data_IF_632741645589
#
_entry.id   IF_632741645589
#
_cell.length_a   1.000
_cell.length_b   1.000
_cell.length_c   1.000
_cell.angle_alpha   90.00
_cell.angle_beta   90.00
_cell.angle_gamma   90.00
#
_symmetry.space_group_name_H-M   'P 1'
#
loop_
_entity.id
_entity.type
_entity.pdbx_description
1 polymer ?
#
# COMPACT_ATOMS: atom_id res chain seq x y z
N UNK A 1 -42.73 -24.15 43.55
CA UNK A 1 -43.19 -24.69 42.07
C UNK A 1 -42.91 -22.57 41.56
N UNK A 2 -41.78 -22.65 40.97
CA UNK A 2 -41.14 -22.17 39.88
C UNK A 2 -42.28 -21.01 39.92
N UNK A 3 -41.98 -19.95 39.34
CA UNK A 3 -42.12 -19.07 38.37
C UNK A 3 -41.10 -17.54 38.12
N UNK A 4 -39.98 -18.23 37.82
CA UNK A 4 -39.04 -16.86 37.27
C UNK A 4 -38.98 -17.31 35.83
N UNK A 5 -40.35 -16.14 35.90
CA UNK A 5 -40.23 -15.68 33.85
C UNK A 5 -39.26 -15.08 33.84
N UNK A 6 -38.45 -15.48 33.12
CA UNK A 6 -37.01 -14.95 32.44
C UNK A 6 -37.70 -14.37 31.27
N UNK A 7 -37.44 -12.77 31.18
CA UNK A 7 -37.75 -11.81 30.33
C UNK A 7 -36.71 -11.69 29.57
N UNK A 8 -36.09 -12.93 28.80
CA UNK A 8 -35.04 -12.18 27.58
C UNK A 8 -36.16 -11.73 26.35
N UNK A 9 -35.55 -10.57 26.53
CA UNK A 9 -36.35 -9.65 25.65
C UNK A 9 -34.86 -9.64 24.63
N UNK A 10 -35.18 -10.68 23.50
CA UNK A 10 -34.38 -10.99 22.11
C UNK A 10 -35.14 -9.27 21.58
N UNK A 11 -33.72 -9.22 21.74
CA UNK A 11 -33.20 -7.81 20.77
C UNK A 11 -32.74 -8.34 19.65
N UNK A 12 -33.73 -8.41 18.77
CA UNK A 12 -34.05 -8.76 16.96
C UNK A 12 -33.56 -7.77 17.13
N UNK A 13 -32.21 -7.23 17.12
CA UNK A 13 -31.11 -6.15 15.93
C UNK A 13 -31.65 -7.00 14.74
N UNK A 14 -32.06 -5.62 13.83
CA UNK A 14 -32.04 -6.15 12.64
C UNK A 14 -30.69 -5.74 12.10
N UNK A 15 -29.79 -6.76 11.91
CA UNK A 15 -28.51 -6.77 11.38
C UNK A 15 -28.65 -6.83 9.87
N UNK A 16 -28.75 -5.25 10.18
CA UNK A 16 -28.58 -4.88 7.79
C UNK A 16 -27.35 -6.13 7.60
N UNK A 17 -28.10 -6.89 6.72
CA UNK A 17 -27.09 -7.55 6.06
C UNK A 17 -26.48 -6.66 5.13
N UNK A 18 -25.42 -5.53 5.50
CA UNK A 18 -24.40 -5.80 4.52
C UNK A 18 -24.21 -6.66 3.69
N UNK A 19 -24.22 -6.37 2.62
CA UNK A 19 -23.54 -7.51 1.74
C UNK A 19 -22.25 -7.63 2.46
N UNK A 20 -21.49 -8.48 2.74
CA UNK A 20 -20.05 -8.76 3.16
C UNK A 20 -18.85 -8.23 2.21
N UNK A 21 -18.63 -7.26 2.11
CA UNK A 21 -17.31 -6.86 1.03
C UNK A 21 -16.12 -7.71 1.46
N UNK A 22 -15.94 -8.96 0.76
CA UNK A 22 -15.56 -10.40 0.51
C UNK A 22 -13.95 -10.46 -0.09
N UNK A 23 -14.53 -9.20 -1.06
CA UNK A 23 -12.72 -9.05 -2.40
C UNK A 23 -13.41 -7.02 -2.46
N UNK A 24 -11.97 -6.67 -3.12
CA UNK A 24 -12.32 -5.87 -4.22
C UNK A 24 -10.53 -5.67 -5.08
N UNK A 25 -10.55 -4.63 -5.66
CA UNK A 25 -9.87 -3.93 -6.70
C UNK A 25 -9.98 -2.26 -6.21
N UNK A 26 -8.21 -1.58 -5.65
CA UNK A 26 -8.11 -0.08 -5.63
C UNK A 26 -7.19 -0.15 -6.46
N UNK A 27 -7.45 0.96 -7.49
CA UNK A 27 -6.18 1.26 -8.34
C UNK A 27 -5.95 2.99 -7.49
N UNK A 28 -4.54 3.27 -7.39
CA UNK A 28 -3.94 4.22 -7.22
C UNK A 28 -3.25 4.66 -8.15
N UNK A 29 -3.21 6.12 -8.29
CA UNK A 29 -2.53 6.73 -9.48
C UNK A 29 -1.53 7.71 -8.30
N UNK A 30 -0.40 8.15 -8.50
CA UNK A 30 0.89 8.55 -7.93
C UNK A 30 0.52 10.12 -8.63
N UNK A 31 0.49 11.23 -7.35
CA UNK A 31 0.26 12.81 -7.96
C UNK A 31 2.34 12.83 -7.92
N UNK A 32 2.47 13.63 -8.90
CA UNK A 32 3.71 14.22 -9.55
C UNK A 32 4.70 15.43 -8.57
N UNK A 33 4.80 15.23 -7.24
CA UNK A 33 5.48 16.23 -6.81
C UNK A 33 7.02 16.17 -6.88
N UNK A 34 7.16 15.98 -8.06
CA UNK A 34 9.26 15.27 -8.26
C UNK A 34 9.79 16.47 -7.82
N UNK A 35 10.23 16.03 -6.70
CA UNK A 35 11.38 17.77 -6.47
C UNK A 35 12.65 17.23 -7.27
N UNK A 36 12.54 17.92 -8.43
CA UNK A 36 13.71 18.04 -9.55
C UNK A 36 14.64 18.53 -8.65
N UNK A 37 15.25 19.42 -7.65
CA UNK A 37 16.26 19.52 -6.95
C UNK A 37 16.79 18.22 -5.91
N UNK A 38 16.02 16.85 -5.88
CA UNK A 38 17.17 16.05 -5.06
C UNK A 38 18.32 15.16 -6.14
N UNK A 39 19.23 15.02 -5.56
CA UNK A 39 20.38 14.15 -6.30
C UNK A 39 19.98 13.25 -6.93
N UNK A 40 18.74 12.04 -6.44
CA UNK A 40 18.59 11.33 -7.12
C UNK A 40 18.09 11.61 -8.47
N UNK A 41 17.21 12.67 -8.70
CA UNK A 41 16.53 13.01 -9.59
C UNK A 41 17.66 13.42 -10.42
N UNK A 42 18.62 14.61 -10.17
CA UNK A 42 19.72 15.00 -11.57
C UNK A 42 20.36 14.26 -11.76
N UNK A 43 20.94 13.28 -10.92
CA UNK A 43 21.61 12.00 -10.99
C UNK A 43 21.45 11.24 -12.53
N UNK A 44 20.00 9.88 -11.94
CA UNK A 44 19.29 9.75 -12.57
C UNK A 44 18.48 10.58 -14.62
N UNK A 45 18.36 11.40 -14.08
CA UNK A 45 18.26 12.59 -15.30
C UNK A 45 19.30 13.12 -16.31
N UNK A 46 20.18 12.87 -15.92
CA UNK A 46 22.10 13.02 -16.32
C UNK A 46 22.05 11.89 -17.23
N UNK A 47 22.02 10.88 -16.51
CA UNK A 47 22.28 9.61 -17.09
C UNK A 47 21.04 8.82 -18.09
N UNK A 48 20.26 9.42 -18.11
CA UNK A 48 18.90 9.23 -18.77
C UNK A 48 18.20 10.23 -19.36
N UNK A 49 18.61 10.81 -19.75
CA UNK A 49 17.90 12.37 -20.68
C UNK A 49 16.81 12.06 -21.19
N UNK A 50 16.55 10.55 -21.85
CA UNK A 50 15.05 10.68 -22.86
C UNK A 50 14.19 10.22 -21.70
N UNK A 51 14.31 9.36 -20.45
CA UNK A 51 13.75 8.71 -19.62
C UNK A 51 12.92 9.79 -18.63
N UNK A 52 12.93 11.20 -18.99
CA UNK A 52 12.14 12.28 -17.61
C UNK A 52 11.36 13.01 -18.98
N UNK A 53 10.63 12.59 -19.77
CA UNK A 53 9.31 13.19 -19.97
C UNK A 53 8.07 13.20 -19.37
N UNK A 54 7.49 14.26 -19.25
CA UNK A 54 5.94 14.47 -17.82
C UNK A 54 5.13 13.36 -18.43
N UNK A 55 5.15 12.78 -19.40
CA UNK A 55 3.70 11.86 -19.94
C UNK A 55 4.38 10.49 -19.25
N UNK A 56 5.21 9.59 -19.02
CA UNK A 56 5.72 8.86 -18.83
C UNK A 56 5.17 8.54 -17.24
N UNK A 57 4.90 9.48 -16.26
CA UNK A 57 5.00 9.21 -15.40
C UNK A 57 3.04 9.01 -14.81
N UNK A 58 1.97 9.83 -16.06
CA UNK A 58 0.68 9.46 -15.97
C UNK A 58 0.63 8.30 -16.29
N UNK A 59 1.49 7.57 -16.82
CA UNK A 59 1.17 6.05 -17.19
C UNK A 59 1.48 5.04 -16.11
N UNK A 60 1.67 5.68 -15.39
CA UNK A 60 2.04 5.04 -13.73
C UNK A 60 1.10 4.74 -13.09
N UNK A 61 0.32 3.31 -12.57
CA UNK A 61 -0.84 3.36 -11.94
C UNK A 61 -0.42 2.31 -11.33
N UNK A 62 -1.14 1.76 -9.91
CA UNK A 62 -0.93 0.87 -8.88
C UNK A 62 -2.45 0.23 -8.76
N UNK A 63 -1.99 -0.77 -8.51
CA UNK A 63 -3.31 -1.85 -8.13
C UNK A 63 -3.27 -2.93 -6.86
N UNK A 64 -4.07 -2.76 -6.15
CA UNK A 64 -4.40 -3.46 -4.93
C UNK A 64 -5.57 -4.01 -5.19
N UNK A 65 -4.92 -5.27 -5.03
CA UNK A 65 -5.94 -6.51 -5.29
C UNK A 65 -6.29 -7.45 -3.94
N UNK A 66 -7.39 -7.01 -2.98
CA UNK A 66 -7.53 -7.37 -1.58
C UNK A 66 -8.95 -8.59 -1.18
N UNK A 67 -8.39 -9.02 -0.49
CA UNK A 67 -9.88 -10.36 0.06
C UNK A 67 -9.65 -10.55 1.56
N UNK A 68 -10.36 -11.19 2.08
CA UNK A 68 -10.26 -11.02 3.50
C UNK A 68 -8.60 -11.52 3.99
N UNK A 69 -8.35 -11.08 4.64
CA UNK A 69 -6.92 -11.64 5.52
C UNK A 69 -5.59 -11.72 4.17
N UNK A 70 -6.15 -11.10 3.07
CA UNK A 70 -4.99 -11.25 1.84
C UNK A 70 -5.00 -9.48 1.43
N UNK A 71 -4.21 -9.48 0.72
CA UNK A 71 -3.86 -8.16 -0.24
C UNK A 71 -2.27 -8.39 -1.10
N UNK A 72 -2.48 -7.83 -2.60
CA UNK A 72 -1.41 -8.08 -3.15
C UNK A 72 -1.28 -6.24 -3.96
N UNK A 73 -0.14 -5.93 -3.82
CA UNK A 73 -0.51 -4.52 -4.48
C UNK A 73 0.77 -4.62 -5.55
N UNK A 74 0.92 -4.46 -6.96
CA UNK A 74 1.62 -4.18 -8.02
C UNK A 74 1.45 -2.85 -8.84
N UNK A 75 2.74 -2.09 -9.35
CA UNK A 75 2.26 -1.37 -10.41
C UNK A 75 1.89 -2.05 -11.37
N UNK A 76 1.13 -0.93 -12.26
CA UNK A 76 0.15 -1.14 -13.82
C UNK A 76 1.12 -0.29 -14.31
N UNK A 77 1.82 -0.41 -15.35
CA UNK A 77 2.16 0.24 -16.76
C UNK A 77 1.22 -0.48 -18.17
N UNK A 78 0.04 0.35 -18.24
CA UNK A 78 -0.12 -0.15 -19.50
C UNK A 78 0.17 -0.05 -21.09
N UNK A 79 1.56 0.67 -20.83
CA UNK A 79 2.36 0.80 -22.03
C UNK A 79 3.91 0.39 -22.05
N UNK A 80 4.29 -0.96 -22.01
CA UNK A 80 5.64 -1.17 -22.42
C UNK A 80 6.72 -0.87 -23.00
N UNK A 81 6.49 0.46 -23.84
CA UNK A 81 7.13 1.05 -24.49
C UNK A 81 8.42 1.16 -24.09
N UNK A 82 8.71 1.44 -23.04
CA UNK A 82 9.64 1.75 -22.63
C UNK A 82 9.87 1.34 -20.90
N UNK A 83 9.76 0.14 -20.64
CA UNK A 83 9.76 -0.64 -19.26
C UNK A 83 11.22 0.06 -18.70
N UNK A 84 12.47 0.65 -19.18
CA UNK A 84 13.89 0.65 -19.13
C UNK A 84 13.28 1.97 -18.10
N UNK A 85 12.87 3.27 -19.08
CA UNK A 85 12.58 4.32 -18.47
C UNK A 85 11.45 4.11 -17.26
N UNK A 86 10.52 3.39 -17.25
CA UNK A 86 9.94 3.49 -15.59
C UNK A 86 10.42 3.27 -14.65
N UNK A 87 11.41 2.13 -14.77
CA UNK A 87 12.40 1.62 -13.33
C UNK A 87 12.92 2.90 -13.05
N UNK A 88 13.57 3.63 -13.79
CA UNK A 88 13.97 5.34 -13.73
C UNK A 88 13.18 5.87 -12.88
N UNK A 89 12.46 6.15 -13.31
CA UNK A 89 11.02 7.36 -12.53
C UNK A 89 10.37 6.73 -11.72
N UNK A 90 10.19 5.58 -11.16
CA UNK A 90 9.67 4.60 -10.18
C UNK A 90 10.87 4.90 -8.90
N UNK A 91 12.57 4.64 -9.28
CA UNK A 91 13.19 4.61 -8.54
C UNK A 91 13.41 6.45 -8.10
N UNK A 92 13.43 7.37 -8.39
CA UNK A 92 13.29 8.83 -8.69
C UNK A 92 12.11 9.08 -7.74
N UNK A 93 10.79 8.65 -7.97
CA UNK A 93 9.60 8.89 -6.93
C UNK A 93 9.44 7.82 -5.84
N UNK A 94 10.42 7.08 -5.77
CA UNK A 94 10.77 6.25 -4.66
C UNK A 94 9.98 5.25 -4.04
N UNK A 95 8.61 4.90 -5.53
CA UNK A 95 7.84 3.98 -5.60
C UNK A 95 8.34 3.02 -6.20
N UNK A 96 7.32 1.50 -5.97
CA UNK A 96 7.29 0.11 -6.23
C UNK A 96 8.08 -0.01 -8.08
N UNK A 97 9.24 -0.87 -8.20
CA UNK A 97 9.74 -1.43 -9.44
C UNK A 97 8.45 -1.88 -10.22
N UNK A 98 8.08 -2.18 -10.86
CA UNK A 98 7.01 -3.01 -11.61
C UNK A 98 7.32 -4.39 -12.01
N UNK A 99 8.25 -5.19 -11.39
CA UNK A 99 8.95 -6.37 -11.13
C UNK A 99 8.51 -6.54 -9.66
N UNK A 100 8.87 -5.84 -8.72
CA UNK A 100 8.34 -6.23 -7.15
C UNK A 100 6.46 -6.08 -7.00
N UNK A 101 6.48 -6.49 -5.86
CA UNK A 101 5.28 -6.45 -5.25
C UNK A 101 5.27 -7.03 -4.16
N UNK A 102 4.43 -6.32 -3.10
CA UNK A 102 3.68 -6.23 -1.41
C UNK A 102 2.71 -7.28 -1.66
N UNK A 103 2.71 -7.99 -0.82
CA UNK A 103 1.93 -9.43 -0.55
C UNK A 103 1.42 -9.20 0.94
N UNK A 104 0.02 -9.16 1.35
CA UNK A 104 -0.39 -9.88 2.69
C UNK A 104 -0.93 -10.86 3.04
N UNK A 105 -0.32 -12.06 3.68
CA UNK A 105 -0.93 -13.06 3.81
C UNK A 105 -1.52 -13.33 5.55
N UNK A 106 -2.43 -13.48 6.14
CA UNK A 106 -3.01 -13.41 6.93
C UNK A 106 -2.40 -12.90 8.33
N UNK A 107 -1.27 -12.40 8.61
CA UNK A 107 -1.01 -11.37 9.42
C UNK A 107 0.75 -11.45 9.13
N UNK A 108 0.91 -11.24 7.88
CA UNK A 108 2.78 -11.30 7.54
C UNK A 108 2.70 -10.15 6.45
N UNK A 109 3.06 -9.52 6.01
CA UNK A 109 3.88 -8.58 5.63
C UNK A 109 4.87 -9.23 4.47
N UNK A 110 5.18 -9.24 3.55
CA UNK A 110 5.77 -9.79 2.10
C UNK A 110 6.28 -8.66 1.04
N UNK A 111 7.34 -8.25 0.98
CA UNK A 111 7.74 -7.46 -0.05
C UNK A 111 8.61 -8.45 -1.06
N UNK A 112 8.33 -8.54 -2.55
CA UNK A 112 8.93 -9.44 -3.18
C UNK A 112 9.84 -8.33 -3.86
N UNK A 113 11.36 -8.29 -3.92
CA UNK A 113 12.30 -7.52 -4.42
C UNK A 113 12.88 -8.06 -5.68
N UNK A 114 12.52 -8.09 -7.28
CA UNK A 114 13.38 -8.88 -8.17
C UNK A 114 14.35 -8.00 -8.30
N UNK A 115 15.20 -6.81 -8.77
CA UNK A 115 15.72 -6.38 -8.45
C UNK A 115 16.89 -6.24 -7.47
N UNK A 116 17.24 -7.18 -6.53
CA UNK A 116 17.55 -7.44 -5.48
C UNK A 116 18.26 -8.79 -5.42
N UNK A 117 18.08 -9.82 -6.38
CA UNK A 117 18.29 -11.30 -6.61
C UNK A 117 16.94 -11.62 -6.15
N UNK A 118 15.72 -11.00 -6.36
CA UNK A 118 14.53 -12.09 -6.00
C UNK A 118 14.29 -12.09 -4.27
N UNK A 119 14.58 -11.67 -3.52
CA UNK A 119 14.63 -11.38 -1.98
C UNK A 119 12.86 -10.83 -1.81
N UNK A 120 12.44 -12.39 -1.13
CA UNK A 120 11.30 -12.17 -0.49
C UNK A 120 11.56 -11.55 1.16
N UNK A 121 11.30 -10.36 1.30
CA UNK A 121 11.49 -9.57 2.69
C UNK A 121 10.11 -9.63 3.60
N UNK A 122 10.47 -10.11 4.96
CA UNK A 122 9.11 -10.69 5.86
C UNK A 122 9.06 -9.10 6.98
N UNK A 123 8.23 -9.05 7.32
CA UNK A 123 7.98 -8.21 7.81
C UNK A 123 6.47 -8.21 9.15
N UNK A 124 6.60 -8.13 10.38
CA UNK A 124 6.03 -8.64 11.03
C UNK A 124 4.87 -7.53 11.98
N UNK A 125 5.54 -6.17 12.50
CA UNK A 125 4.52 -5.23 12.94
C UNK A 125 4.35 -4.63 11.86
N UNK A 126 3.08 -4.05 12.64
CA UNK A 126 2.21 -2.78 12.09
C UNK A 126 2.99 -1.58 12.73
N UNK A 127 2.50 -0.36 11.70
CA UNK A 127 3.11 0.64 12.28
C UNK A 127 2.37 1.48 13.52
N UNK A 128 3.00 2.07 14.18
CA UNK A 128 2.18 2.69 15.39
C UNK A 128 1.57 4.49 14.55
N UNK A 129 -0.10 3.78 14.34
CA UNK A 129 -0.23 4.99 13.72
C UNK A 129 -1.13 5.83 15.15
N UNK A 130 -1.16 6.97 14.54
CA UNK A 130 -1.51 8.16 15.42
C UNK A 130 -3.43 8.70 14.69
N UNK A 131 -4.39 8.31 14.97
CA UNK A 131 -5.84 8.57 14.23
C UNK A 131 -5.76 10.19 14.63
N UNK A 132 -6.39 10.87 13.80
CA UNK A 132 -6.81 12.48 14.25
C UNK A 132 -8.32 12.58 13.60
N UNK A 133 -9.01 13.49 14.39
CA UNK A 133 -10.27 13.84 14.04
C UNK A 133 -10.22 14.60 12.49
N UNK A 134 -9.52 14.98 11.69
CA UNK A 134 -9.55 15.80 10.55
C UNK A 134 -10.18 14.50 9.38
N UNK A 135 -11.32 14.69 8.85
CA UNK A 135 -11.93 13.87 7.67
C UNK A 135 -11.86 14.43 6.41
N UNK A 136 -12.14 13.86 5.35
CA UNK A 136 -12.38 14.43 3.70
C UNK A 136 -13.05 13.03 3.60
N UNK A 137 -13.65 13.67 2.34
CA UNK A 137 -14.22 12.11 0.97
C UNK A 137 -13.05 12.06 0.34
N UNK A 138 -13.26 10.89 0.29
CA UNK A 138 -12.35 10.31 -1.24
C UNK A 138 -13.19 9.36 -1.76
N UNK A 139 -13.23 9.45 -2.83
CA UNK A 139 -14.49 8.79 -4.09
C UNK A 139 -15.97 9.12 -3.48
N UNK A 140 -16.38 8.13 -2.69
CA UNK A 140 -17.07 8.58 -2.08
C UNK A 140 -17.36 7.70 -0.54
N UNK A 141 -16.19 7.67 0.03
CA UNK A 141 -15.79 7.25 1.01
C UNK A 141 -15.63 8.30 2.28
N UNK A 142 -16.57 8.81 3.72
CA UNK A 142 -15.32 9.31 4.66
C UNK A 142 -14.08 8.61 4.97
N UNK A 143 -13.40 9.24 4.86
CA UNK A 143 -11.73 9.19 5.21
C UNK A 143 -11.06 9.78 6.58
N UNK A 144 -10.52 9.29 7.28
CA UNK A 144 -10.15 9.45 9.01
C UNK A 144 -8.43 9.71 8.65
N UNK A 145 -7.80 11.15 8.99
CA UNK A 145 -6.36 11.47 8.90
C UNK A 145 -5.64 10.27 9.59
N UNK A 146 -5.24 9.44 9.62
CA UNK A 146 -3.46 8.95 10.81
C UNK A 146 -2.27 9.50 9.82
N UNK A 147 -1.46 9.41 10.72
CA UNK A 147 -0.30 9.06 10.36
C UNK A 147 1.02 8.61 11.59
N UNK A 148 2.31 8.14 11.21
CA UNK A 148 3.35 7.83 12.33
C UNK A 148 4.39 8.15 11.12
N UNK A 149 5.34 8.63 12.78
CA UNK A 149 6.71 9.17 12.26
C UNK A 149 7.63 8.25 12.35
N UNK A 150 8.52 7.91 11.32
CA UNK A 150 9.76 6.55 11.12
C UNK A 150 11.05 7.80 11.49
N UNK A 151 11.55 7.42 12.34
CA UNK A 151 12.86 7.67 13.15
C UNK A 151 13.87 6.71 12.22
N UNK A 152 14.83 7.31 11.37
CA UNK A 152 15.89 6.76 10.71
C UNK A 152 17.25 7.07 11.56
N UNK A 153 17.98 6.12 12.50
CA UNK A 153 19.34 6.97 12.56
C UNK A 153 20.55 6.30 11.82
N UNK A 154 21.03 7.44 10.81
CA UNK A 154 21.98 7.17 10.03
C UNK A 154 23.37 7.32 10.74
N UNK A 155 23.15 7.14 12.03
CA UNK A 155 24.87 7.35 12.85
C UNK A 155 25.01 8.52 12.89
N UNK A 156 25.31 9.65 12.06
CA UNK A 156 25.80 10.81 12.35
C UNK A 156 24.76 11.69 12.00
N UNK A 157 23.40 11.47 11.35
CA UNK A 157 22.33 12.06 11.44
C UNK A 157 21.35 11.21 11.92
N UNK A 158 20.00 11.92 12.29
CA UNK A 158 18.64 11.69 12.73
C UNK A 158 17.89 12.32 11.48
N UNK A 159 17.24 11.10 11.44
CA UNK A 159 16.03 11.94 9.61
C UNK A 159 14.94 11.31 10.55
N UNK A 160 14.01 12.22 10.45
CA UNK A 160 12.61 12.06 10.77
C UNK A 160 11.82 12.14 9.42
N UNK A 161 10.85 10.81 9.33
CA UNK A 161 10.06 10.87 7.92
C UNK A 161 8.30 10.88 8.87
N UNK A 162 7.51 12.00 8.41
CA UNK A 162 6.38 11.66 8.60
C UNK A 162 5.18 11.36 7.97
N UNK A 163 4.38 10.00 7.96
CA UNK A 163 3.77 9.52 6.85
C UNK A 163 2.87 9.57 7.13
N UNK A 164 1.74 10.75 6.45
CA UNK A 164 0.17 10.88 6.40
C UNK A 164 -0.40 10.15 5.66
N UNK A 165 -1.41 9.34 5.82
CA UNK A 165 -2.50 8.45 5.19
C UNK A 165 -4.07 8.90 5.46
N UNK A 166 -4.86 8.61 4.69
CA UNK A 166 -6.27 8.53 4.48
C UNK A 166 -7.01 7.28 4.05
N UNK A 167 -7.89 7.11 5.98
CA UNK A 167 -8.31 5.33 5.65
C UNK A 167 -9.57 5.71 5.83
N UNK A 168 -10.70 4.84 5.06
CA UNK A 168 -12.27 4.53 5.61
C UNK A 168 -12.33 2.99 6.14
N UNK A 169 -13.30 2.93 7.85
CA UNK A 169 -13.57 2.43 7.86
C UNK A 169 -14.56 1.48 7.61
N UNK A 170 -15.23 1.95 6.26
CA UNK A 170 -16.46 1.89 5.63
C UNK A 170 -15.71 0.29 4.72
N UNK A 171 -14.54 0.30 4.47
CA UNK A 171 -14.16 -1.09 4.25
C UNK A 171 -12.86 -1.43 4.90
N UNK A 172 -13.34 -2.39 6.09
CA UNK A 172 -12.96 -2.86 7.26
C UNK A 172 -11.22 -3.65 7.04
N UNK A 173 -10.54 -3.32 5.71
CA UNK A 173 -9.74 -3.94 5.71
C UNK A 173 -8.28 -2.98 6.08
N UNK A 174 -7.37 -3.83 6.95
CA UNK A 174 -6.16 -2.83 6.90
C UNK A 174 -5.02 -2.99 6.54
N UNK A 175 -5.22 -2.53 5.44
CA UNK A 175 -4.15 -2.63 3.71
C UNK A 175 -4.50 -1.21 3.38
N UNK A 176 -3.67 -1.09 2.58
CA UNK A 176 -2.98 0.07 1.81
C UNK A 176 -2.05 0.35 1.08
N UNK A 177 -1.85 1.40 -0.37
CA UNK A 177 -0.71 1.44 -0.96
C UNK A 177 0.74 1.56 -0.59
N UNK A 178 1.48 0.45 -1.40
CA UNK A 178 2.69 -0.12 -0.98
C UNK A 178 2.86 -0.85 -0.26
N UNK A 179 3.23 -0.07 1.72
CA UNK A 179 3.39 -1.15 2.50
C UNK A 179 2.70 -0.41 3.79
N UNK A 180 1.89 0.31 3.64
CA UNK A 180 0.99 1.39 4.17
C UNK A 180 -0.05 -0.27 4.60
N UNK A 181 -0.22 -0.80 6.37
CA UNK A 181 -1.36 -1.11 6.35
C UNK A 181 -1.46 -1.27 7.97
N UNK A 182 -2.12 -2.24 8.99
CA UNK A 182 -2.13 -1.77 10.11
C UNK A 182 -3.53 -0.42 10.72
N UNK A 183 -4.24 0.16 10.04
CA UNK A 183 -5.65 0.85 10.37
C UNK A 183 -6.58 0.04 10.43
N UNK A 184 -7.87 0.36 11.40
CA UNK A 184 -9.17 -0.14 11.32
C UNK A 184 -10.00 0.45 9.85
N UNK A 185 -9.51 -0.31 8.51
CA UNK A 185 -10.32 0.36 7.26
C UNK A 185 -9.10 0.73 6.49
N UNK A 186 -9.11 0.79 5.40
CA UNK A 186 -8.42 0.70 3.91
C UNK A 186 -7.81 1.96 3.70
N UNK A 187 -6.56 2.17 3.49
CA UNK A 187 -6.08 3.91 3.09
C UNK A 187 -5.95 3.71 1.78
N UNK A 188 -6.64 5.17 1.22
CA UNK A 188 -7.26 5.46 -0.35
C UNK A 188 -6.40 6.48 -0.18
N UNK A 189 -5.88 7.47 0.54
CA UNK A 189 -4.82 8.19 0.16
C UNK A 189 -3.49 7.79 0.81
N UNK A 190 -2.11 7.60 0.54
CA UNK A 190 -0.58 7.48 1.11
C UNK A 190 0.30 8.67 0.54
N UNK A 191 0.83 9.41 1.70
CA UNK A 191 1.78 10.76 1.34
C UNK A 191 3.08 10.51 2.56
N UNK A 192 4.32 10.04 1.94
CA UNK A 192 5.12 10.03 2.74
C UNK A 192 5.81 11.22 2.72
N UNK A 193 5.71 12.35 4.05
CA UNK A 193 6.32 13.55 3.82
C UNK A 193 7.95 13.79 3.47
N UNK A 194 8.41 12.81 4.02
CA UNK A 194 9.56 12.47 3.44
C UNK A 194 9.54 12.13 1.55
N UNK A 195 9.16 11.49 1.04
CA UNK A 195 8.98 10.88 0.20
C UNK A 195 7.92 11.80 -1.12
N UNK A 196 8.28 12.33 -2.32
CA UNK A 196 7.53 13.59 -2.83
C UNK A 196 6.63 13.03 -3.49
N UNK A 197 5.54 11.93 -3.24
CA UNK A 197 4.56 11.14 -3.77
C UNK A 197 3.39 11.31 -3.20
N UNK A 198 1.70 10.90 -3.63
CA UNK A 198 0.92 10.70 -2.70
C UNK A 198 0.20 9.70 -3.55
N UNK A 199 0.09 8.67 -3.42
CA UNK A 199 -0.87 7.47 -3.47
C UNK A 199 -2.18 7.98 -3.40
N UNK A 200 -3.10 7.89 -4.37
CA UNK A 200 -4.42 8.60 -4.37
C UNK A 200 -4.99 7.56 -5.10
N UNK A 201 -5.99 6.94 -4.85
CA UNK A 201 -6.95 5.73 -4.99
C UNK A 201 -8.47 6.64 -6.19
N UNK A 202 -7.56 6.36 -7.43
CA UNK A 202 -8.71 6.56 -8.37
C UNK A 202 -9.78 6.08 -8.99
N UNK A 203 -10.12 4.69 -8.61
CA UNK A 203 -10.65 3.79 -8.48
C UNK A 203 -11.06 2.81 -7.71
N UNK A 204 -12.37 2.57 -7.52
CA UNK A 204 -12.99 1.29 -6.36
C UNK A 204 -13.61 0.35 -7.02
N UNK A 205 -13.31 -1.28 -7.28
CA UNK A 205 -14.21 -1.96 -7.67
C UNK A 205 -14.38 -2.95 -6.14
N UNK A 206 -15.19 -3.25 -5.66
CA UNK A 206 -15.94 -4.47 -4.88
C UNK A 206 -16.27 -5.68 -5.27
N UNK A 207 -16.38 -6.57 -4.89
CA UNK A 207 -16.96 -8.11 -4.92
C UNK A 207 -16.63 -8.41 -6.08
N UNK A 208 -14.92 -8.50 -6.52
CA UNK A 208 -14.80 -8.69 -8.03
C UNK A 208 -13.59 -10.47 -7.83
N UNK A 209 -13.41 -11.05 -8.19
CA UNK A 209 -12.42 -11.87 -8.56
C UNK A 209 -11.10 -11.21 -8.91
N UNK A 210 -10.11 -12.10 -7.76
CA UNK A 210 -8.92 -11.43 -7.79
C UNK A 210 -7.45 -12.66 -7.95
N UNK A 211 -7.59 -12.81 -9.40
CA UNK A 211 -6.77 -13.98 -10.07
C UNK A 211 -4.78 -13.71 -10.12
N UNK A 212 -4.78 -12.49 -9.75
CA UNK A 212 -3.38 -12.59 -10.09
C UNK A 212 -2.84 -12.27 -8.36
N UNK A 213 -4.11 -12.03 -7.03
CA UNK A 213 -3.61 -12.46 -5.61
C UNK A 213 -3.25 -13.52 -5.48
N UNK A 214 -4.46 -14.83 -6.29
CA UNK A 214 -4.63 -15.78 -5.54
C UNK A 214 -2.87 -16.91 -6.00
N UNK A 215 -2.67 -16.47 -7.56
CA UNK A 215 -1.62 -16.59 -8.04
C UNK A 215 -0.04 -16.05 -7.58
N UNK A 216 0.07 -14.77 -6.83
CA UNK A 216 1.34 -14.62 -5.94
C UNK A 216 0.94 -15.10 -4.71
N UNK A 217 -0.15 -15.58 -4.19
CA UNK A 217 0.05 -16.14 -3.16
C UNK A 217 1.20 -17.70 -3.14
N UNK A 218 0.51 -18.24 -4.12
CA UNK A 218 1.45 -19.97 -5.13
C UNK A 218 2.57 -19.55 -5.13
N UNK A 219 3.04 -18.96 -5.23
CA UNK A 219 4.32 -17.93 -6.03
C UNK A 219 5.34 -17.97 -4.70
N UNK A 220 4.76 -17.19 -3.11
CA UNK A 220 5.48 -17.94 -2.24
C UNK A 220 6.10 -18.72 -1.60
N UNK A 221 5.39 -19.70 -2.09
CA UNK A 221 6.36 -20.87 -1.61
C UNK A 221 7.37 -21.57 -2.27
N UNK A 222 7.73 -21.13 -3.55
CA UNK A 222 8.25 -21.75 -4.46
C UNK A 222 9.73 -20.83 -4.26
N UNK A 223 9.54 -19.64 -3.64
CA UNK A 223 11.20 -18.67 -3.22
C UNK A 223 11.69 -19.20 -2.34
N UNK A 224 12.84 -19.50 -2.85
CA UNK A 224 13.64 -20.06 -2.23
C UNK A 224 14.63 -19.12 -0.86
N UNK A 225 14.61 -18.01 -0.93
CA UNK A 225 15.35 -17.55 -0.21
C UNK A 225 14.03 -16.45 0.30
N UNK A 226 13.92 -16.61 1.69
CA UNK A 226 13.27 -15.54 2.52
C UNK A 226 14.47 -14.80 3.42
N UNK A 227 14.29 -13.03 3.93
CA UNK A 227 15.21 -12.55 4.40
C UNK A 227 14.17 -11.67 5.42
N UNK A 228 14.19 -11.30 6.47
CA UNK A 228 13.59 -9.99 7.63
C UNK A 228 14.16 -8.65 7.41
N UNK A 229 13.25 -7.53 7.33
CA UNK A 229 13.65 -6.67 7.12
C UNK A 229 15.02 -6.00 8.00
N UNK A 230 15.60 -6.64 9.39
CA UNK A 230 16.26 -6.14 10.06
C UNK A 230 17.67 -6.86 9.20
N UNK A 231 17.63 -8.33 8.69
CA UNK A 231 18.86 -8.77 8.03
C UNK A 231 18.78 -7.56 7.03
N UNK A 232 18.29 -7.33 5.76
CA UNK A 232 17.93 -6.41 4.91
C UNK A 232 18.68 -4.82 4.89
N UNK A 233 17.97 -4.87 5.96
CA UNK A 233 19.04 -2.80 6.67
C UNK A 233 20.46 -3.05 6.79
N UNK A 234 20.87 -4.64 7.24
CA UNK A 234 22.19 -4.64 6.94
C UNK A 234 23.16 -5.41 6.10
N UNK A 235 22.45 -5.04 4.85
CA UNK A 235 23.43 -5.93 3.41
C UNK A 235 23.59 -4.55 2.88
#
# INVERSE_FOLDING_TARGET
>A
MKNKIILMLFFLITIKNFAQIISGKITYKVTKEYNTESESYKFFKSQNPDCFYDELADEISYEMQFSNKQYLFYAVIDNLSNIRCADKILTVLGTMNPDDFNLFNEDTFYRYMHHLGSHLIISKKPYEWIITEETKTIQNFTCYKAYFIETIDLGDEVKTNTHIVWFTPDLPFSYGPGNYYGLPGVILEANNMGGKYTYGASKIELNIENPKLENNIKKLKEISKEITLEEYMKM
#
